data_IF_647826874780
#
_entry.id   IF_647826874780
#
_cell.length_a   1.000
_cell.length_b   1.000
_cell.length_c   1.000
_cell.angle_alpha   90.00
_cell.angle_beta   90.00
_cell.angle_gamma   90.00
#
_symmetry.space_group_name_H-M   'P 1'
#
loop_
_entity.id
_entity.type
_entity.pdbx_description
1 polymer ?
#
# COMPACT_ATOMS: atom_id res chain seq x y z
N UNK A 1 0.62 17.04 -8.20
CA UNK A 1 0.56 16.29 -9.01
C UNK A 1 1.76 15.44 -8.85
N UNK A 2 2.19 13.93 -9.32
CA UNK A 2 3.11 13.04 -8.89
C UNK A 2 4.53 13.50 -9.25
N UNK A 3 5.13 14.11 -8.44
CA UNK A 3 6.41 14.68 -8.71
C UNK A 3 7.35 13.51 -8.92
N UNK A 4 7.59 12.41 -7.78
CA UNK A 4 8.73 11.40 -8.66
C UNK A 4 8.46 10.52 -9.43
N UNK A 5 7.08 9.89 -9.60
CA UNK A 5 6.20 9.27 -10.79
C UNK A 5 6.55 10.03 -12.34
N UNK A 6 6.08 11.07 -11.93
CA UNK A 6 6.51 11.68 -13.52
C UNK A 6 7.96 12.01 -13.95
N UNK A 7 8.67 12.30 -12.88
CA UNK A 7 10.34 12.74 -13.02
C UNK A 7 11.05 11.32 -13.66
N UNK A 8 10.68 10.17 -12.89
CA UNK A 8 11.44 9.22 -13.23
C UNK A 8 10.62 8.27 -14.54
N UNK A 9 9.12 8.38 -14.99
CA UNK A 9 8.06 7.64 -15.70
C UNK A 9 8.06 6.22 -15.09
N UNK A 10 7.50 6.14 -14.15
CA UNK A 10 8.10 4.51 -12.84
C UNK A 10 6.30 5.07 -12.44
N UNK A 11 5.70 3.53 -11.80
CA UNK A 11 5.45 3.47 -10.89
C UNK A 11 5.91 3.00 -9.49
N UNK A 12 5.59 4.25 -8.42
CA UNK A 12 6.29 4.05 -7.01
C UNK A 12 5.47 3.21 -6.41
N UNK A 13 5.90 2.38 -5.46
CA UNK A 13 5.67 2.15 -3.95
C UNK A 13 5.38 2.85 -2.72
N UNK A 14 4.47 3.49 -1.97
CA UNK A 14 4.56 3.94 -0.94
C UNK A 14 5.83 3.36 0.21
N UNK A 15 5.72 2.06 -0.41
CA UNK A 15 6.95 1.56 0.81
C UNK A 15 8.44 1.85 0.57
N UNK A 16 9.04 2.56 -0.63
CA UNK A 16 9.70 2.57 -1.70
C UNK A 16 10.87 1.59 -1.63
N UNK A 17 10.29 0.28 -1.73
CA UNK A 17 11.39 -0.54 -1.85
C UNK A 17 10.87 -0.89 -3.37
N UNK A 18 9.90 -0.68 -4.25
CA UNK A 18 9.74 -1.22 -5.47
C UNK A 18 9.75 0.19 -6.42
N UNK A 19 10.06 0.24 -7.62
CA UNK A 19 10.01 1.02 -9.22
C UNK A 19 9.62 0.43 -10.04
N UNK A 20 8.45 1.25 -10.94
CA UNK A 20 8.24 -0.15 -12.10
C UNK A 20 8.73 0.95 -13.04
N UNK A 21 10.61 0.63 -14.22
CA UNK A 21 11.15 1.86 -14.48
C UNK A 21 11.90 1.07 -15.70
N UNK A 22 10.96 1.63 -16.46
CA UNK A 22 10.85 0.98 -17.68
C UNK A 22 12.39 0.91 -18.65
N UNK A 23 12.58 2.55 -18.52
CA UNK A 23 13.25 3.30 -19.49
C UNK A 23 14.71 3.10 -18.82
N UNK A 24 14.79 4.14 -17.52
CA UNK A 24 16.03 4.53 -16.86
C UNK A 24 16.88 3.22 -16.60
N UNK A 25 17.89 4.11 -16.54
CA UNK A 25 19.41 3.16 -16.15
C UNK A 25 19.15 3.36 -14.15
N UNK A 26 19.88 2.58 -13.88
CA UNK A 26 19.95 2.73 -12.23
C UNK A 26 20.45 4.26 -12.00
N UNK A 27 21.92 4.46 -12.37
CA UNK A 27 22.33 6.06 -11.81
C UNK A 27 20.97 7.03 -12.53
N UNK A 28 20.37 6.83 -13.57
CA UNK A 28 19.24 8.45 -13.99
C UNK A 28 18.29 7.80 -12.74
N UNK A 29 17.83 6.77 -11.94
CA UNK A 29 17.23 6.88 -11.08
C UNK A 29 17.15 7.10 -9.99
N UNK A 30 18.65 7.27 -9.47
CA UNK A 30 18.93 7.61 -8.33
C UNK A 30 19.29 9.23 -8.39
N UNK A 31 19.71 9.59 -9.24
CA UNK A 31 19.86 11.19 -9.48
C UNK A 31 18.78 11.65 -9.45
N UNK A 32 17.93 11.34 -10.20
CA UNK A 32 16.54 11.94 -10.23
C UNK A 32 15.47 11.77 -8.56
N UNK A 33 15.53 10.58 -8.01
CA UNK A 33 15.62 10.66 -6.95
C UNK A 33 16.24 11.73 -5.73
N UNK A 34 17.42 12.02 -5.96
CA UNK A 34 18.36 12.71 -4.85
C UNK A 34 18.57 14.03 -5.79
N UNK A 35 18.05 14.43 -6.72
CA UNK A 35 17.50 15.92 -7.02
C UNK A 35 16.55 15.97 -6.38
N UNK A 36 15.31 15.33 -6.75
CA UNK A 36 13.96 15.32 -6.06
C UNK A 36 14.10 15.43 -4.16
N UNK A 37 14.45 14.80 -3.76
CA UNK A 37 14.78 14.81 -2.36
C UNK A 37 15.70 15.88 -1.99
N UNK A 38 16.85 16.40 -2.98
CA UNK A 38 17.69 17.65 -2.18
C UNK A 38 16.49 19.39 -2.33
N UNK A 39 16.01 19.47 -3.68
CA UNK A 39 14.54 20.23 -3.88
C UNK A 39 13.45 20.55 -2.59
N UNK A 40 13.15 19.14 -2.52
CA UNK A 40 12.38 19.08 -1.43
C UNK A 40 12.78 19.61 -0.08
N UNK A 41 13.91 19.35 0.36
CA UNK A 41 14.86 19.61 1.34
C UNK A 41 15.19 21.18 1.50
N UNK A 42 14.98 21.77 0.46
CA UNK A 42 15.48 23.08 0.30
C UNK A 42 14.18 23.89 0.29
N UNK A 43 13.23 24.04 -0.37
CA UNK A 43 11.70 24.31 -0.27
C UNK A 43 11.22 24.26 0.80
N UNK A 44 11.37 23.13 1.84
CA UNK A 44 10.80 23.35 2.98
C UNK A 44 11.93 23.75 3.87
N UNK A 45 13.07 24.06 4.14
CA UNK A 45 13.65 25.17 4.75
C UNK A 45 13.38 26.69 4.40
N UNK A 46 13.29 26.69 2.93
CA UNK A 46 12.71 28.41 2.78
C UNK A 46 10.96 28.77 3.51
N UNK A 47 10.54 27.78 3.25
CA UNK A 47 9.05 27.88 3.49
C UNK A 47 8.79 27.67 4.83
N UNK A 48 9.69 27.25 5.58
CA UNK A 48 9.47 26.93 7.57
C UNK A 48 8.71 25.95 7.62
N UNK A 49 7.95 24.65 6.73
CA UNK A 49 7.61 23.51 6.42
C UNK A 49 7.49 22.23 7.54
N UNK A 50 7.00 21.49 8.27
CA UNK A 50 7.65 20.95 9.25
C UNK A 50 8.00 19.71 8.54
N UNK A 51 8.59 18.85 9.61
CA UNK A 51 9.08 17.51 8.70
C UNK A 51 8.02 16.62 8.45
N UNK A 52 8.38 16.22 7.31
CA UNK A 52 7.26 15.29 6.68
C UNK A 52 6.41 13.96 7.45
N UNK A 53 6.75 13.79 8.54
CA UNK A 53 6.74 12.67 9.12
C UNK A 53 5.49 13.34 10.03
N UNK A 54 5.58 14.96 10.54
CA UNK A 54 4.56 15.58 11.66
C UNK A 54 3.33 15.68 10.18
N UNK A 55 3.83 16.25 8.95
CA UNK A 55 2.94 16.60 7.97
C UNK A 55 1.84 15.32 7.78
N UNK A 56 2.14 14.16 7.61
CA UNK A 56 1.98 12.71 7.41
C UNK A 56 0.64 12.35 8.08
N UNK A 57 1.07 12.83 9.44
CA UNK A 57 0.28 12.39 10.82
C UNK A 57 -1.13 13.14 11.02
N UNK A 58 -0.58 14.37 10.61
CA UNK A 58 -1.76 15.77 10.75
C UNK A 58 -2.73 15.02 9.68
N UNK A 59 -2.16 14.77 8.21
CA UNK A 59 -3.17 14.70 7.18
C UNK A 59 -3.72 13.20 7.15
N UNK A 60 -3.52 12.37 7.62
CA UNK A 60 -4.13 10.97 8.15
C UNK A 60 -5.15 11.32 9.78
N UNK A 61 -4.69 12.33 10.42
CA UNK A 61 -5.97 12.37 11.47
C UNK A 61 -6.74 13.34 10.65
N UNK A 62 -6.99 14.41 10.14
CA UNK A 62 -7.53 15.50 9.39
C UNK A 62 -8.21 14.03 8.50
N UNK A 63 -8.01 13.50 7.47
CA UNK A 63 -8.84 12.10 6.90
C UNK A 63 -9.77 10.83 7.44
N UNK A 64 -9.59 11.13 8.61
CA UNK A 64 -10.12 9.83 9.76
C UNK A 64 -11.21 11.09 10.42
N UNK A 65 -11.35 12.10 9.92
CA UNK A 65 -12.20 13.29 10.73
C UNK A 65 -13.27 13.15 10.21
N UNK A 66 -12.77 13.49 8.66
CA UNK A 66 -13.77 13.78 7.28
C UNK A 66 -14.27 12.46 7.18
N UNK A 67 -13.39 10.97 6.75
CA UNK A 67 -14.49 9.48 7.01
C UNK A 67 -15.30 9.41 8.32
N UNK A 68 -15.10 10.12 9.51
CA UNK A 68 -15.96 9.80 10.68
C UNK A 68 -17.18 10.39 11.03
N UNK A 69 -17.22 11.92 9.45
CA UNK A 69 -18.31 12.44 9.14
C UNK A 69 -19.07 12.35 8.41
N UNK A 70 -18.56 11.80 7.38
CA UNK A 70 -19.53 10.88 5.88
C UNK A 70 -20.22 9.57 6.76
N UNK A 71 -19.51 8.81 7.65
CA UNK A 71 -19.84 7.68 8.23
C UNK A 71 -21.60 8.44 9.43
N UNK A 72 -21.34 9.37 9.75
CA UNK A 72 -22.26 9.95 11.08
C UNK A 72 -23.75 10.47 10.00
N UNK A 73 -23.40 11.17 9.12
CA UNK A 73 -24.22 11.64 8.09
C UNK A 73 -25.14 10.41 7.20
N UNK A 74 -24.35 9.10 6.87
CA UNK A 74 -24.68 7.92 6.66
C UNK A 74 -25.40 7.43 7.70
N UNK A 75 -25.36 7.19 8.63
CA UNK A 75 -26.13 6.78 9.77
C UNK A 75 -27.46 7.90 10.45
N UNK A 76 -27.27 8.79 9.85
CA UNK A 76 -28.14 9.88 10.36
C UNK A 76 -29.31 9.36 8.90
N UNK A 77 -29.31 9.25 8.08
CA UNK A 77 -29.63 9.05 6.57
C UNK A 77 -30.42 6.69 6.68
N UNK A 78 -29.54 6.74 7.34
CA UNK A 78 -30.42 5.33 7.64
C UNK A 78 -31.40 5.30 8.74
N UNK A 79 -31.17 6.07 9.64
CA UNK A 79 -32.45 6.67 10.77
C UNK A 79 -33.46 6.91 10.38
N UNK A 80 -33.24 8.32 9.50
CA UNK A 80 -34.18 9.40 9.01
C UNK A 80 -34.64 8.83 7.91
N UNK A 81 -34.06 7.50 6.74
CA UNK A 81 -35.01 7.57 5.50
C UNK A 81 -34.62 8.23 4.52
N UNK A 82 -33.68 9.66 4.73
CA UNK A 82 -33.40 11.03 3.48
C UNK A 82 -32.54 11.52 4.20
N UNK A 83 -31.66 12.45 3.06
CA UNK A 83 -30.75 13.12 3.49
C UNK A 83 -31.28 14.63 3.07
N UNK A 84 -31.03 15.89 3.89
CA UNK A 84 -31.14 16.91 3.51
C UNK A 84 -30.36 17.61 2.38
N UNK A 85 -30.75 18.36 1.61
CA UNK A 85 -29.91 19.49 0.68
C UNK A 85 -28.44 19.98 1.32
N UNK A 86 -28.87 20.28 2.32
CA UNK A 86 -27.34 20.84 3.36
C UNK A 86 -26.47 19.89 3.45
N UNK A 87 -26.91 18.32 3.73
CA UNK A 87 -25.65 17.13 4.10
C UNK A 87 -25.41 16.55 2.50
N UNK A 88 -26.17 16.68 1.70
CA UNK A 88 -25.73 16.64 0.00
C UNK A 88 -24.46 17.63 -0.14
N UNK A 89 -24.70 18.62 0.26
CA UNK A 89 -23.52 20.20 -0.11
C UNK A 89 -22.17 19.19 0.57
N UNK A 90 -22.46 18.75 1.86
CA UNK A 90 -21.74 18.62 3.36
C UNK A 90 -20.88 17.18 2.26
N UNK A 91 -21.71 16.67 2.29
CA UNK A 91 -21.16 15.12 1.43
C UNK A 91 -20.64 14.97 0.38
N UNK A 92 -20.57 16.35 -0.20
CA UNK A 92 -19.76 16.35 -1.96
C UNK A 92 -18.42 17.21 -1.70
N UNK A 93 -18.58 18.31 -0.68
CA UNK A 93 -17.28 18.77 0.22
C UNK A 93 -16.53 18.20 0.85
N UNK A 94 -16.81 16.85 1.73
CA UNK A 94 -16.54 15.96 2.15
C UNK A 94 -15.79 14.75 1.39
N UNK A 95 -15.83 14.56 0.35
CA UNK A 95 -15.63 13.64 -0.59
C UNK A 95 -14.33 14.64 -1.11
N UNK A 96 -14.82 15.34 -1.98
CA UNK A 96 -13.64 16.29 -2.35
C UNK A 96 -12.79 16.52 -1.40
N UNK A 97 -12.78 16.91 -0.25
CA UNK A 97 -11.12 17.07 0.74
C UNK A 97 -10.77 15.61 1.03
N UNK A 98 -11.52 14.28 1.00
CA UNK A 98 -10.87 13.42 1.58
C UNK A 98 -10.12 12.88 0.25
N UNK A 99 -10.48 13.15 -1.41
CA UNK A 99 -9.95 12.85 -2.40
C UNK A 99 -8.34 13.93 -2.41
N UNK A 100 -8.56 15.60 -2.00
CA UNK A 100 -7.26 16.13 -1.77
C UNK A 100 -6.33 15.54 -0.66
N UNK A 101 -6.44 14.88 0.42
CA UNK A 101 -6.44 14.82 1.70
C UNK A 101 -5.27 13.22 0.98
N UNK A 102 -6.05 12.31 0.32
CA UNK A 102 -5.70 11.08 -0.17
C UNK A 102 -4.47 11.69 -0.99
N UNK A 103 -4.55 12.65 -1.79
CA UNK A 103 -2.99 12.99 -2.63
C UNK A 103 -2.27 13.75 -1.85
N UNK A 104 -2.81 14.40 -1.32
CA UNK A 104 -1.40 14.93 0.01
C UNK A 104 -0.79 14.13 0.76
N UNK A 105 -1.12 12.51 0.83
CA UNK A 105 -0.75 11.30 1.58
C UNK A 105 0.43 11.24 0.17
N UNK A 106 -0.19 10.81 -0.64
CA UNK A 106 0.57 10.38 -2.03
C UNK A 106 1.52 10.99 -2.34
N UNK A 107 1.96 12.02 -1.91
CA UNK A 107 3.21 13.44 -2.56
C UNK A 107 3.60 13.17 -1.39
N UNK A 108 3.83 12.51 -0.18
CA UNK A 108 4.35 12.74 1.27
C UNK A 108 5.05 11.51 1.35
N UNK A 109 4.57 9.95 0.74
CA UNK A 109 5.17 8.80 0.10
C UNK A 109 5.96 9.02 -1.16
N UNK A 110 5.79 9.80 -2.24
CA UNK A 110 6.88 9.78 -3.01
C UNK A 110 7.97 10.58 -2.63
N UNK A 111 8.16 11.26 -2.16
CA UNK A 111 9.29 12.33 -1.08
C UNK A 111 9.73 11.73 -0.28
N UNK A 112 8.94 10.85 0.56
CA UNK A 112 10.33 9.56 1.55
C UNK A 112 10.22 8.70 0.76
N UNK A 113 9.73 8.17 -0.82
CA UNK A 113 10.70 7.25 -1.36
C UNK A 113 12.35 8.10 -2.43
N UNK A 114 12.11 9.02 -2.45
CA UNK A 114 13.32 9.66 -2.88
C UNK A 114 14.33 9.86 -1.88
N UNK A 115 13.69 10.29 -0.13
CA UNK A 115 14.81 10.81 0.32
C UNK A 115 15.45 9.12 0.58
N UNK A 116 14.63 8.06 0.50
CA UNK A 116 15.46 6.18 0.78
C UNK A 116 16.51 6.12 -0.52
N UNK A 117 15.68 6.35 -1.47
CA UNK A 117 16.39 6.04 -2.56
C UNK A 117 18.04 7.04 -2.45
N UNK A 118 17.55 8.26 -2.51
CA UNK A 118 18.88 9.13 -2.31
C UNK A 118 19.71 9.35 -1.09
N UNK A 119 19.37 8.84 -0.49
CA UNK A 119 20.23 8.30 1.26
C UNK A 119 20.94 6.91 1.23
N UNK A 120 20.08 6.10 0.75
CA UNK A 120 20.55 4.64 0.29
C UNK A 120 21.14 4.18 -1.17
N UNK A 121 21.65 4.94 -1.85
CA UNK A 121 21.59 4.10 -3.33
C UNK A 121 21.73 2.99 -3.87
N UNK A 122 23.00 2.48 -2.58
CA UNK A 122 23.42 0.84 -3.08
C UNK A 122 22.81 0.37 -2.42
N UNK A 123 21.48 0.32 -1.46
CA UNK A 123 20.51 -0.37 -1.09
C UNK A 123 19.42 -1.38 -2.27
N UNK A 124 19.46 -0.28 -3.51
CA UNK A 124 18.66 -0.81 -4.67
C UNK A 124 19.70 -1.46 -6.19
N UNK A 125 18.96 -2.18 -6.82
CA UNK A 125 18.99 -2.35 -7.78
C UNK A 125 18.36 -2.96 -9.06
N UNK A 126 18.13 -2.26 -10.33
CA UNK A 126 17.53 -2.47 -11.44
C UNK A 126 17.80 -3.90 -11.97
N UNK A 127 16.66 -4.78 -11.87
CA UNK A 127 17.03 -6.47 -12.59
C UNK A 127 14.76 -6.46 -13.22
N UNK A 128 15.50 -7.00 -14.41
CA UNK A 128 13.69 -7.91 -14.83
C UNK A 128 13.46 -9.67 -13.90
N UNK A 129 12.47 -9.21 -13.29
CA UNK A 129 11.86 -10.12 -12.55
C UNK A 129 11.86 -11.38 -13.88
N UNK A 130 12.13 -12.70 -12.55
CA UNK A 130 11.44 -13.72 -13.53
C UNK A 130 10.88 -14.69 -11.48
N UNK A 131 10.39 -16.17 -12.09
CA UNK A 131 10.28 -16.82 -11.05
C UNK A 131 10.69 -16.75 -9.98
N UNK A 132 12.26 -17.04 -9.85
CA UNK A 132 12.85 -17.06 -8.82
C UNK A 132 12.98 -16.36 -7.24
N UNK A 133 12.93 -14.53 -8.23
CA UNK A 133 12.75 -13.96 -7.53
C UNK A 133 11.09 -12.87 -7.34
N UNK A 134 10.29 -13.83 -7.73
CA UNK A 134 8.73 -13.76 -8.10
C UNK A 134 8.23 -13.00 -6.32
N UNK A 135 8.85 -13.40 -5.55
CA UNK A 135 8.62 -12.81 -4.07
C UNK A 135 8.87 -11.58 -3.62
N UNK A 136 9.51 -10.70 -4.43
CA UNK A 136 10.21 -9.27 -4.36
C UNK A 136 8.53 -8.18 -4.74
N UNK A 137 7.93 -8.77 -6.22
CA UNK A 137 6.64 -8.44 -6.02
C UNK A 137 5.61 -8.66 -5.55
N UNK A 138 5.64 -9.86 -4.50
CA UNK A 138 4.48 -10.09 -4.16
C UNK A 138 4.59 -9.58 -3.05
N UNK A 139 5.77 -9.32 -2.13
CA UNK A 139 5.96 -8.24 -1.26
C UNK A 139 5.44 -7.11 -1.19
N UNK A 140 5.14 -5.83 -2.45
CA UNK A 140 4.37 -5.14 -2.63
C UNK A 140 2.74 -5.23 -2.80
N UNK A 141 2.31 -6.44 -3.00
CA UNK A 141 0.72 -6.90 -3.18
C UNK A 141 -0.26 -5.72 -2.06
N UNK A 142 -0.90 -5.40 -2.15
CA UNK A 142 -2.04 -4.59 -1.21
C UNK A 142 -1.32 -2.90 -0.64
N UNK A 143 0.04 -2.90 -1.25
CA UNK A 143 1.07 -1.78 -0.58
C UNK A 143 0.68 -0.55 -1.65
N UNK A 144 0.63 0.48 -1.02
CA UNK A 144 -0.55 1.76 -1.69
C UNK A 144 0.86 1.88 -3.12
N UNK A 145 0.29 2.09 -4.14
CA UNK A 145 1.01 2.46 -5.47
C UNK A 145 0.65 3.40 -6.14
N UNK A 146 1.76 4.51 -6.86
CA UNK A 146 1.49 5.67 -7.20
C UNK A 146 2.08 5.69 -8.87
N UNK A 147 1.26 5.95 -9.56
CA UNK A 147 1.73 6.25 -11.02
C UNK A 147 1.21 5.04 -12.26
N UNK A 148 0.10 3.95 -11.55
CA UNK A 148 -0.54 3.07 -12.40
C UNK A 148 -2.27 3.18 -12.54
N UNK A 149 -2.42 3.97 -13.85
CA UNK A 149 -3.99 4.24 -13.65
C UNK A 149 -4.61 3.48 -14.66
N UNK A 150 -6.10 3.43 -14.66
CA UNK A 150 -7.07 2.12 -15.05
C UNK A 150 -6.95 3.03 -16.29
N UNK A 151 -6.65 2.19 -17.56
CA UNK A 151 -7.23 2.67 -18.42
C UNK A 151 -9.06 3.22 -18.90
N UNK A 152 -9.83 2.59 -18.37
CA UNK A 152 -11.15 2.64 -18.20
C UNK A 152 -11.75 3.96 -17.46
N UNK A 153 -11.19 3.60 -16.11
CA UNK A 153 -11.90 4.73 -15.36
C UNK A 153 -10.94 5.87 -14.73
N UNK A 154 -9.53 5.92 -15.00
CA UNK A 154 -8.37 6.49 -14.25
C UNK A 154 -8.07 6.74 -13.03
N UNK A 155 -8.52 5.68 -12.19
CA UNK A 155 -8.60 5.62 -10.93
C UNK A 155 -6.95 4.62 -11.13
N UNK A 156 -6.52 4.74 -9.76
CA UNK A 156 -5.34 3.64 -9.21
C UNK A 156 -5.53 2.40 -9.59
N UNK A 157 -4.49 1.53 -10.13
CA UNK A 157 -4.17 0.11 -9.97
C UNK A 157 -3.33 -0.58 -8.78
N UNK A 158 -3.75 -1.72 -8.60
CA UNK A 158 -2.88 -2.14 -7.15
C UNK A 158 -2.80 -3.91 -7.88
N UNK A 159 -1.41 -4.13 -7.31
CA UNK A 159 -1.04 -5.57 -8.08
C UNK A 159 -1.80 -6.57 -7.35
N UNK A 160 -2.42 -7.35 -7.51
CA UNK A 160 -2.78 -8.68 -7.55
C UNK A 160 -2.27 -9.57 -7.66
N UNK A 161 -3.39 -10.64 -7.03
CA UNK A 161 -3.01 -12.41 -7.78
C UNK A 161 -4.47 -13.16 -7.86
N UNK A 162 -4.54 -14.08 -8.57
CA UNK A 162 -6.07 -14.69 -8.10
C UNK A 162 -5.87 -15.43 -6.66
N UNK A 163 -7.26 -15.61 -5.98
CA UNK A 163 -7.48 -16.04 -4.90
C UNK A 163 -7.33 -17.70 -4.23
N UNK A 164 -7.59 -18.09 -5.65
CA UNK A 164 -7.28 -19.42 -5.50
C UNK A 164 -5.81 -20.07 -5.49
N UNK A 165 -4.78 -19.43 -6.44
CA UNK A 165 -3.66 -19.40 -6.08
C UNK A 165 -2.83 -19.29 -4.73
N UNK A 166 -1.96 -19.82 -4.27
CA UNK A 166 -1.04 -20.37 -2.83
C UNK A 166 0.05 -19.26 -3.26
N UNK A 167 0.92 -20.21 -3.99
CA UNK A 167 2.10 -19.37 -4.63
C UNK A 167 1.87 -18.59 -5.93
N UNK A 168 2.14 -17.51 -5.91
CA UNK A 168 2.19 -16.93 -7.09
C UNK A 168 3.32 -16.55 -7.86
N UNK A 169 3.18 -17.03 -9.12
CA UNK A 169 4.58 -16.98 -10.45
C UNK A 169 4.45 -15.44 -10.86
N UNK A 170 4.94 -14.95 -11.78
CA UNK A 170 4.97 -13.68 -12.42
C UNK A 170 3.68 -13.86 -12.87
N UNK A 171 3.50 -14.68 -14.13
CA UNK A 171 2.87 -14.90 -15.02
C UNK A 171 1.21 -15.06 -14.04
N UNK A 172 1.13 -15.13 -12.74
CA UNK A 172 -0.84 -14.81 -11.65
C UNK A 172 -0.83 -13.47 -11.70
N UNK A 173 0.41 -12.50 -11.37
CA UNK A 173 0.49 -11.10 -11.10
C UNK A 173 -0.39 -10.53 -12.25
N UNK A 174 -1.45 -10.17 -12.05
CA UNK A 174 -2.14 -8.51 -12.76
C UNK A 174 -2.16 -7.25 -11.78
N UNK A 175 -2.44 -5.83 -12.86
CA UNK A 175 -3.52 -5.16 -12.15
C UNK A 175 -4.45 -4.60 -11.90
N UNK A 176 -4.92 -4.73 -10.63
CA UNK A 176 -6.66 -4.47 -10.80
C UNK A 176 -6.75 -3.61 -10.17
N UNK A 177 -7.98 -2.48 -10.74
CA UNK A 177 -8.36 -1.18 -10.71
C UNK A 177 -8.91 -1.17 -9.42
N UNK A 178 -8.47 -0.23 -8.47
CA UNK A 178 -8.84 0.15 -7.04
C UNK A 178 -10.04 0.51 -7.15
N UNK A 179 -10.90 0.76 -8.01
CA UNK A 179 -12.34 0.83 -8.07
C UNK A 179 -13.59 -0.51 -7.47
N UNK A 180 -12.50 -1.23 -8.08
CA UNK A 180 -12.95 -2.98 -7.65
C UNK A 180 -13.82 -2.70 -6.24
N UNK A 181 -13.12 -2.35 -5.24
CA UNK A 181 -13.62 -2.12 -3.90
C UNK A 181 -14.60 -0.95 -3.57
N UNK A 182 -14.79 0.03 -4.35
CA UNK A 182 -15.95 1.01 -4.29
C UNK A 182 -16.78 0.72 -5.03
N UNK A 183 -18.23 0.54 -4.52
CA UNK A 183 -19.59 -0.35 -4.31
C UNK A 183 -20.25 1.00 -4.53
N UNK A 184 -21.05 1.18 -6.02
CA UNK A 184 -22.07 2.26 -6.24
C UNK A 184 -23.31 2.12 -5.22
N UNK A 185 -24.49 3.21 -5.50
CA UNK A 185 -25.49 2.75 -4.63
C UNK A 185 -26.44 1.63 -5.24
N UNK A 186 -26.54 0.92 -6.71
CA UNK A 186 -27.01 -0.69 -7.19
C UNK A 186 -26.13 -1.63 -6.71
N UNK A 187 -24.98 -1.29 -5.98
CA UNK A 187 -24.30 -2.95 -5.51
C UNK A 187 -23.38 -3.06 -6.37
N UNK A 188 -23.21 -2.43 -7.57
CA UNK A 188 -22.14 -3.08 -8.62
C UNK A 188 -20.89 -2.21 -7.74
N UNK A 189 -19.49 -2.80 -8.24
CA UNK A 189 -18.46 -2.28 -8.44
C UNK A 189 -18.15 -0.80 -9.18
N UNK A 190 -17.32 0.03 -8.92
CA UNK A 190 -17.56 1.14 -9.52
C UNK A 190 -16.49 0.74 -10.76
N UNK A 191 -15.41 -0.10 -10.86
CA UNK A 191 -14.77 -0.45 -11.95
C UNK A 191 -14.57 -2.06 -11.62
N UNK A 192 -14.30 -3.31 -12.44
CA UNK A 192 -13.92 -4.40 -12.43
C UNK A 192 -12.60 -4.55 -13.69
N UNK A 193 -12.05 -3.65 -14.19
CA UNK A 193 -11.14 -3.97 -15.30
C UNK A 193 -9.99 -4.46 -14.47
N UNK A 194 -9.62 -5.26 -15.11
CA UNK A 194 -7.89 -5.60 -14.73
C UNK A 194 -7.07 -5.40 -16.38
N UNK A 195 -5.39 -5.42 -15.60
CA UNK A 195 -4.48 -5.23 -16.87
C UNK A 195 -3.87 -6.16 -16.47
N UNK A 196 -3.21 -7.17 -17.22
CA UNK A 196 -2.54 -7.93 -17.76
C UNK A 196 -0.46 -7.29 -17.47
N UNK A 197 0.15 -7.78 -16.96
CA UNK A 197 1.17 -7.17 -16.11
C UNK A 197 2.20 -7.22 -18.06
N UNK A 198 2.92 -6.33 -18.45
CA UNK A 198 3.90 -6.45 -19.20
C UNK A 198 4.59 -6.46 -18.84
N UNK A 199 5.89 -6.80 -20.17
CA UNK A 199 7.64 -6.98 -20.01
C UNK A 199 8.04 -5.81 -19.34
N UNK A 200 7.31 -4.69 -19.46
CA UNK A 200 7.73 -3.02 -18.81
C UNK A 200 7.40 -3.33 -17.43
N UNK A 201 6.57 -3.69 -17.27
CA UNK A 201 6.15 -3.81 -15.92
C UNK A 201 6.88 -5.07 -14.64
N UNK A 202 7.44 -5.99 -15.60
CA UNK A 202 8.77 -6.63 -14.74
C UNK A 202 10.27 -6.17 -15.02
N UNK A 203 10.68 -5.27 -15.54
CA UNK A 203 11.41 -4.34 -15.06
C UNK A 203 11.90 -3.46 -14.19
N UNK A 204 11.79 -3.99 -12.89
CA UNK A 204 11.89 -3.48 -11.92
C UNK A 204 13.27 -2.27 -10.47
N UNK A 205 13.04 -1.45 -10.43
CA UNK A 205 14.39 -0.80 -9.39
C UNK A 205 13.43 -0.66 -8.05
N UNK A 206 14.72 -2.11 -7.39
CA UNK A 206 14.01 -2.83 -5.47
C UNK A 206 14.97 -2.29 -4.80
N UNK A 207 14.64 -2.56 -4.12
CA UNK A 207 15.61 -2.68 -3.07
C UNK A 207 16.15 -4.13 -2.73
N UNK A 208 17.39 -4.47 -2.76
CA UNK A 208 17.95 -6.31 -2.27
C UNK A 208 19.18 -6.25 -1.63
N UNK A 209 19.47 -5.28 -0.55
CA UNK A 209 19.78 -5.81 0.53
C UNK A 209 19.70 -6.40 1.68
N UNK A 210 18.05 -6.42 1.41
CA UNK A 210 17.64 -7.48 2.50
C UNK A 210 18.30 -9.25 2.58
N UNK A 211 17.89 -9.77 3.70
CA UNK A 211 18.14 -11.41 3.36
C UNK A 211 17.31 -11.96 2.90
N UNK A 212 15.75 -11.90 3.13
CA UNK A 212 14.97 -12.42 2.16
C UNK A 212 14.77 -11.67 0.67
N UNK A 213 15.33 -10.29 -0.01
CA UNK A 213 15.55 -10.74 -1.42
C UNK A 213 16.80 -11.91 -1.94
N UNK A 214 17.35 -12.33 -1.14
CA UNK A 214 18.59 -13.07 -1.19
C UNK A 214 18.53 -14.54 -1.49
N UNK A 215 17.15 -14.71 -1.25
CA UNK A 215 17.04 -16.05 -1.59
C UNK A 215 15.56 -16.14 -2.48
N UNK A 216 15.72 -17.38 -2.78
CA UNK A 216 14.16 -17.86 -3.70
C UNK A 216 13.12 -17.98 -3.23
N UNK A 217 12.13 -17.27 -4.08
CA UNK A 217 10.74 -17.24 -3.13
C UNK A 217 9.74 -18.87 -2.58
N UNK A 218 10.65 -19.91 -3.40
CA UNK A 218 10.30 -21.07 -3.03
C UNK A 218 10.96 -21.41 -1.49
N UNK A 219 12.34 -20.92 -1.36
CA UNK A 219 13.55 -21.22 -0.54
C UNK A 219 13.06 -20.67 0.74
N UNK A 220 12.30 -18.84 0.29
CA UNK A 220 11.68 -18.26 1.89
C UNK A 220 10.83 -18.55 2.30
N UNK A 221 9.80 -19.21 1.26
CA UNK A 221 8.46 -20.11 1.36
C UNK A 221 8.40 -20.74 2.57
N UNK A 222 9.61 -21.90 2.09
CA UNK A 222 9.82 -23.06 2.73
C UNK A 222 10.36 -22.85 4.26
N UNK A 223 11.07 -22.29 4.37
CA UNK A 223 11.67 -21.20 6.35
C UNK A 223 10.59 -21.11 7.06
N UNK A 224 9.58 -19.57 6.18
CA UNK A 224 8.95 -19.27 6.90
C UNK A 224 7.64 -20.54 7.51
N UNK A 225 7.65 -21.46 6.70
CA UNK A 225 6.77 -22.93 6.94
C UNK A 225 6.84 -23.69 8.14
N UNK A 226 8.65 -23.99 8.66
CA UNK A 226 8.99 -24.64 9.00
C UNK A 226 8.24 -24.26 10.93
N UNK A 227 8.41 -25.11 11.54
CA UNK A 227 7.44 -25.29 13.22
C UNK A 227 8.17 -23.72 14.47
N UNK A 228 9.56 -23.77 13.90
CA UNK A 228 10.58 -22.19 14.54
C UNK A 228 10.58 -21.09 14.30
N UNK A 229 11.10 -21.42 13.05
CA UNK A 229 10.32 -19.69 12.65
C UNK A 229 8.98 -19.34 12.24
N UNK A 230 7.85 -19.90 11.98
CA UNK A 230 6.45 -19.59 11.93
C UNK A 230 6.13 -19.59 12.85
N UNK A 231 6.28 -19.97 14.44
CA UNK A 231 6.13 -19.73 16.01
C UNK A 231 6.93 -18.34 16.12
N UNK A 232 7.93 -17.68 15.52
CA UNK A 232 8.75 -16.30 16.20
C UNK A 232 7.85 -15.15 14.90
N UNK A 233 7.54 -15.67 13.70
CA UNK A 233 6.97 -14.86 12.98
C UNK A 233 5.66 -14.52 13.26
N UNK A 234 4.59 -15.57 14.15
CA UNK A 234 3.32 -15.38 14.61
C UNK A 234 3.52 -14.53 15.86
N UNK A 235 4.19 -14.53 16.90
CA UNK A 235 4.86 -14.16 17.84
C UNK A 235 4.92 -12.20 17.47
N UNK A 236 5.65 -11.71 16.50
CA UNK A 236 5.99 -10.59 16.36
C UNK A 236 4.98 -10.20 15.71
N UNK A 237 4.09 -10.63 14.61
CA UNK A 237 2.96 -10.22 14.25
C UNK A 237 1.66 -9.92 14.88
N UNK A 238 1.89 -10.99 16.27
CA UNK A 238 0.81 -10.54 17.23
C UNK A 238 1.18 -9.03 18.30
N UNK A 239 2.69 -9.26 18.44
CA UNK A 239 3.55 -7.74 19.02
C UNK A 239 2.95 -6.38 18.26
N UNK A 240 2.96 -6.60 16.88
CA UNK A 240 2.45 -5.26 15.84
C UNK A 240 0.84 -5.68 15.77
N UNK A 241 0.37 -6.18 16.27
CA UNK A 241 -1.53 -5.89 16.27
C UNK A 241 -1.75 -5.45 17.83
N UNK A 242 -0.54 -5.38 18.72
CA UNK A 242 -0.83 -5.18 20.14
C UNK A 242 0.06 -3.45 20.35
N UNK A 243 0.41 -3.26 19.06
CA UNK A 243 1.52 -2.02 19.11
C UNK A 243 0.28 -1.08 18.48
N UNK A 244 0.08 -1.58 17.06
CA UNK A 244 -1.14 -0.82 16.08
C UNK A 244 -2.96 -0.44 17.19
N UNK A 245 -2.65 -1.47 18.05
CA UNK A 245 -4.26 -1.23 19.04
C UNK A 245 -3.74 -0.04 20.37
N UNK A 246 -2.59 -0.24 20.37
CA UNK A 246 -2.60 0.93 21.76
C UNK A 246 -2.16 2.14 21.15
N UNK A 247 -1.49 2.41 19.98
CA UNK A 247 -1.37 3.40 19.72
C UNK A 247 -2.42 4.22 18.34
N UNK A 248 -3.09 2.97 18.53
CA UNK A 248 -4.55 3.63 17.01
C UNK A 248 -4.31 3.83 15.61
N UNK A 249 -3.74 3.36 15.30
CA UNK A 249 -2.81 3.56 14.58
C UNK A 249 -2.98 2.07 13.23
N UNK A 250 -2.95 2.18 11.91
CA UNK A 250 -2.49 1.21 11.28
C UNK A 250 -1.18 1.10 10.79
N UNK A 251 -0.89 0.44 9.28
CA UNK A 251 0.32 0.02 9.00
C UNK A 251 0.51 0.87 7.84
N UNK A 252 1.57 1.93 8.02
CA UNK A 252 1.70 3.40 7.20
C UNK A 252 1.62 3.26 5.50
N UNK A 253 2.20 2.27 4.95
CA UNK A 253 2.26 1.69 3.91
C UNK A 253 1.34 0.83 3.28
N UNK A 254 0.22 0.92 3.81
CA UNK A 254 -1.57 0.20 3.36
C UNK A 254 -2.19 0.86 3.67
N UNK A 255 -2.84 1.27 2.57
CA UNK A 255 -4.14 2.17 3.04
C UNK A 255 -5.16 1.59 2.16
N UNK A 256 -6.41 1.91 2.49
CA UNK A 256 -7.66 1.56 1.89
C UNK A 256 -7.91 2.52 0.89
N UNK A 257 -8.11 2.15 -0.60
CA UNK A 257 -8.20 3.18 -1.76
C UNK A 257 -9.71 3.93 -1.78
N UNK A 258 -10.60 3.42 -0.76
CA UNK A 258 -12.22 3.82 -0.69
C UNK A 258 -12.30 4.66 0.50
N UNK A 259 -11.05 5.18 1.52
CA UNK A 259 -10.81 5.58 2.27
C UNK A 259 -9.72 6.52 3.03
N UNK A 260 -8.85 6.31 2.50
CA UNK A 260 -7.13 6.78 1.88
C UNK A 260 -6.60 6.31 3.76
N UNK A 261 -7.61 5.74 4.67
CA UNK A 261 -7.09 5.33 6.23
C UNK A 261 -6.11 4.06 6.00
N UNK A 262 -5.43 4.14 7.09
CA UNK A 262 -4.19 3.30 7.05
C UNK A 262 -4.88 1.58 7.47
N UNK A 263 -4.41 0.56 6.62
CA UNK A 263 -5.40 -0.90 6.92
C UNK A 263 -4.31 -1.05 8.63
N UNK A 264 -5.36 -1.92 8.97
CA UNK A 264 -4.96 -1.96 10.34
C UNK A 264 -5.01 -3.84 10.73
N UNK A 265 -3.51 -4.34 10.65
CA UNK A 265 -3.20 -5.80 11.07
C UNK A 265 -4.47 -6.69 12.04
N UNK A 266 -4.92 -7.65 11.33
CA UNK A 266 -5.62 -8.87 12.19
C UNK A 266 -4.93 -10.32 11.41
N UNK A 267 -5.91 -10.88 13.00
CA UNK A 267 -5.68 -12.67 12.67
C UNK A 267 -6.85 -12.99 12.63
N UNK A 268 -7.00 -14.12 11.96
CA UNK A 268 -7.95 -15.00 11.78
C UNK A 268 -8.32 -16.26 12.72
N UNK A 269 -9.55 -16.41 13.19
CA UNK A 269 -9.50 -17.34 14.27
C UNK A 269 -9.35 -18.85 13.44
N UNK A 270 -9.66 -19.28 12.64
CA UNK A 270 -9.31 -20.15 12.02
C UNK A 270 -8.45 -20.05 10.24
N UNK A 271 -7.57 -20.76 10.62
CA UNK A 271 -6.40 -20.64 9.58
C UNK A 271 -5.74 -22.15 9.37
N UNK A 272 -5.46 -22.45 8.05
CA UNK A 272 -4.59 -23.49 7.91
C UNK A 272 -3.19 -23.44 7.68
N UNK A 273 -2.68 -22.57 7.75
CA UNK A 273 -0.79 -21.54 7.91
C UNK A 273 -0.81 -20.51 8.25
N UNK A 274 0.40 -19.90 8.62
CA UNK A 274 0.59 -19.04 8.52
C UNK A 274 0.70 -17.82 7.99
N UNK A 275 0.64 -18.24 6.22
CA UNK A 275 0.29 -17.68 5.35
C UNK A 275 -1.29 -17.15 4.96
N UNK A 276 -2.38 -17.92 5.66
CA UNK A 276 -3.73 -17.62 5.55
C UNK A 276 -4.02 -16.73 7.06
N UNK A 277 -3.26 -17.00 8.01
CA UNK A 277 -3.76 -16.62 9.56
C UNK A 277 -3.72 -14.95 9.63
N UNK A 278 -3.07 -14.09 8.69
CA UNK A 278 -2.97 -12.56 9.23
C UNK A 278 -3.68 -12.14 7.89
N UNK A 279 -4.27 -10.95 7.53
CA UNK A 279 -4.77 -9.61 6.78
C UNK A 279 -4.49 -8.75 7.54
N UNK A 280 -4.62 -7.64 6.45
CA UNK A 280 -4.55 -6.53 6.69
C UNK A 280 -6.12 -5.82 6.48
N UNK A 281 -6.88 -4.89 7.43
CA UNK A 281 -8.16 -4.65 6.71
C UNK A 281 -8.13 -3.13 7.26
N UNK A 282 -9.10 -2.49 6.36
CA UNK A 282 -9.59 -0.72 6.39
C UNK A 282 -9.95 -0.84 8.13
N UNK A 283 -9.63 0.10 8.75
CA UNK A 283 -10.41 1.00 9.72
C UNK A 283 -12.04 0.19 9.79
N UNK A 284 -12.59 0.91 8.77
CA UNK A 284 -13.95 0.88 8.69
C UNK A 284 -14.31 -0.48 8.27
N UNK A 285 -13.71 -1.51 8.49
CA UNK A 285 -14.69 -3.07 8.02
C UNK A 285 -14.78 -3.27 9.23
N UNK A 286 -16.30 -4.05 8.74
CA UNK A 286 -16.69 -4.80 9.67
C UNK A 286 -16.92 -6.32 8.74
N UNK A 287 -17.78 -7.38 9.66
CA UNK A 287 -17.37 -8.73 9.16
C UNK A 287 -19.31 -8.44 8.44
N UNK A 288 -19.47 -9.10 7.39
CA UNK A 288 -21.02 -9.49 6.95
C UNK A 288 -21.18 -8.62 5.56
N UNK A 289 -19.78 -7.88 5.07
CA UNK A 289 -20.39 -6.73 4.46
C UNK A 289 -21.14 -5.31 4.89
N UNK A 290 -21.16 -5.39 6.13
CA UNK A 290 -21.56 -4.26 7.07
C UNK A 290 -20.73 -2.93 6.96
N UNK A 291 -19.39 -3.22 6.44
CA UNK A 291 -18.41 -1.83 6.51
C UNK A 291 -17.70 -1.80 5.32
N UNK A 292 -16.78 -1.44 5.35
CA UNK A 292 -15.54 -1.64 3.92
C UNK A 292 -15.10 -2.76 3.88
N UNK A 293 -15.59 -3.43 2.53
CA UNK A 293 -14.88 -4.86 2.23
C UNK A 293 -13.47 -4.88 1.67
N UNK A 294 -12.83 -3.79 1.94
CA UNK A 294 -11.47 -3.79 1.35
C UNK A 294 -10.61 -4.51 2.77
N UNK A 295 -9.74 -5.54 2.20
CA UNK A 295 -8.58 -6.32 3.12
C UNK A 295 -7.39 -6.85 2.00
N UNK A 296 -6.43 -6.70 2.47
CA UNK A 296 -5.22 -7.34 1.77
C UNK A 296 -4.79 -8.60 2.29
N UNK A 297 -5.23 -9.71 2.32
CA UNK A 297 -4.38 -10.59 2.53
C UNK A 297 -3.38 -11.29 2.36
N UNK A 298 -2.27 -11.99 3.24
CA UNK A 298 -0.84 -11.60 3.62
C UNK A 298 -0.16 -12.93 3.56
N UNK A 299 -0.19 -13.38 1.68
CA UNK A 299 -0.39 -14.89 1.44
C UNK A 299 1.20 -15.35 1.32
N UNK A 300 2.29 -14.45 1.75
CA UNK A 300 3.49 -13.96 0.74
C UNK A 300 4.23 -14.19 2.15
N UNK A 301 5.41 -15.41 2.07
CA UNK A 301 6.66 -14.69 3.19
C UNK A 301 7.20 -13.76 2.92
N UNK A 302 7.15 -13.24 1.51
CA UNK A 302 7.61 -11.73 1.61
C UNK A 302 7.00 -10.17 2.01
N UNK A 303 5.80 -10.64 1.94
CA UNK A 303 4.70 -9.61 2.58
C UNK A 303 4.62 -9.71 3.63
N UNK A 304 4.61 -10.83 4.38
CA UNK A 304 5.15 -11.09 5.83
C UNK A 304 6.55 -10.01 6.28
N UNK A 305 7.34 -10.81 5.34
CA UNK A 305 8.78 -9.77 5.35
C UNK A 305 8.69 -8.23 5.37
N UNK A 306 7.93 -7.43 4.12
CA UNK A 306 7.88 -6.90 4.08
C UNK A 306 7.51 -5.65 5.24
N UNK A 307 6.14 -6.53 5.65
CA UNK A 307 5.14 -5.77 6.65
C UNK A 307 6.01 -5.41 8.23
N UNK A 308 6.61 -6.55 8.71
CA UNK A 308 7.65 -6.75 9.51
C UNK A 308 8.84 -5.81 9.72
N UNK A 309 9.33 -5.56 8.08
CA UNK A 309 10.76 -4.82 8.56
C UNK A 309 10.01 -3.70 8.33
N UNK A 310 8.62 -2.88 8.36
CA UNK A 310 8.80 -1.36 7.79
C UNK A 310 7.74 -1.26 9.68
N UNK A 311 7.17 -2.19 10.32
CA UNK A 311 6.74 -1.75 11.90
C UNK A 311 7.58 -2.42 12.40
N UNK A 312 8.65 -3.06 12.62
CA UNK A 312 9.64 -3.66 13.75
C UNK A 312 10.88 -3.06 13.44
N UNK A 313 11.28 -3.06 12.05
CA UNK A 313 12.91 -2.69 11.77
C UNK A 313 13.46 -3.93 11.17
N UNK A 314 12.97 -4.92 11.36
CA UNK A 314 13.38 -6.16 11.11
C UNK A 314 12.74 -7.30 10.51
N UNK A 315 12.87 -8.02 9.32
CA UNK A 315 12.41 -9.15 8.58
C UNK A 315 11.71 -10.07 8.80
N UNK A 316 11.80 -11.58 8.28
CA UNK A 316 11.51 -12.90 8.63
C UNK A 316 12.74 -13.53 8.65
N UNK A 317 13.72 -13.30 8.48
CA UNK A 317 15.03 -13.47 8.46
C UNK A 317 16.11 -12.68 9.22
#
# INVERSE_FOLDING_TARGET
MSFLSELVGAVVTATATVLYVAAKTTLEIIDAASEAWINFREQRRREGIPETDIVKEKVLDELKGVNDELLAILDKYHRRGGISTGEKRRIEHLRQCRDELKQSLDELDEVAAAREIGNEPNAFEKFTLDNDCAHIIQGQVGVSMFGKKCPECGRDMLIQWPRAVKAAGINDLFWGCSGYYIKLPNGQQACKNTVLMTQYDMSIFARTDSPESKVSNDELTGLVLLPGPSNIVNERLNDVISDQRSQHRGSNDYRCPTHGEELVLRKKNQATSLLDQYFLGCLRWKPNNQGCSYIVKLKSAMQLATLLKKETGTGIL
#
